data_IF_490632357405
#
_entry.id   IF_490632357405
#
_cell.length_a   1.000
_cell.length_b   1.000
_cell.length_c   1.000
_cell.angle_alpha   90.00
_cell.angle_beta   90.00
_cell.angle_gamma   90.00
#
_symmetry.space_group_name_H-M   'P 1'
#
loop_
_entity.id
_entity.type
_entity.pdbx_description
1 polymer ?
#
# COMPACT_ATOMS: atom_id res chain seq x y z
N UNK A 1 -14.57 28.45 51.84
CA UNK A 1 -13.53 27.98 51.29
C UNK A 1 -13.40 26.32 51.38
N UNK A 2 -13.55 25.89 52.46
CA UNK A 2 -13.80 23.77 51.96
C UNK A 2 -14.46 23.16 51.22
N UNK A 3 -16.00 23.85 51.42
CA UNK A 3 -16.87 23.33 50.38
C UNK A 3 -16.34 23.32 49.02
N UNK A 4 -15.68 24.39 48.83
CA UNK A 4 -15.76 25.13 47.40
C UNK A 4 -14.15 23.74 46.91
N UNK A 5 -13.20 23.81 47.75
CA UNK A 5 -12.10 22.70 47.63
C UNK A 5 -12.57 21.31 47.71
N UNK A 6 -13.34 20.85 48.06
CA UNK A 6 -14.45 19.58 47.67
C UNK A 6 -14.66 19.44 46.90
N UNK A 7 -15.52 20.65 46.24
CA UNK A 7 -16.15 20.29 44.47
C UNK A 7 -15.40 20.65 43.84
N UNK A 8 -14.35 21.49 43.77
CA UNK A 8 -12.98 21.49 42.82
C UNK A 8 -12.37 19.84 42.98
N UNK A 9 -12.35 19.06 44.08
CA UNK A 9 -11.24 17.74 44.04
C UNK A 9 -12.07 16.68 43.01
N UNK A 10 -13.78 16.68 43.41
CA UNK A 10 -14.59 15.90 42.54
C UNK A 10 -14.58 15.94 41.39
N UNK A 11 -14.64 17.38 41.27
CA UNK A 11 -14.58 17.95 39.58
C UNK A 11 -13.37 17.19 38.87
N UNK A 12 -12.38 17.38 39.33
CA UNK A 12 -10.67 16.96 38.86
C UNK A 12 -11.23 15.53 38.94
N UNK A 13 -11.46 14.73 39.89
CA UNK A 13 -12.10 12.81 39.90
C UNK A 13 -12.44 12.77 38.90
N UNK A 14 -13.94 13.07 38.44
CA UNK A 14 -14.46 13.12 37.67
C UNK A 14 -14.04 13.26 36.12
N UNK A 15 -13.04 14.17 35.93
CA UNK A 15 -12.78 14.71 34.42
C UNK A 15 -11.28 13.73 34.17
N UNK A 16 -10.65 13.35 35.61
CA UNK A 16 -9.43 12.17 35.45
C UNK A 16 -10.35 10.77 35.10
N UNK A 17 -11.26 10.26 35.60
CA UNK A 17 -12.04 9.09 34.71
C UNK A 17 -12.91 8.97 33.73
N UNK A 18 -13.10 10.33 33.11
CA UNK A 18 -13.45 10.52 31.73
C UNK A 18 -11.80 10.90 30.97
N UNK A 19 -11.19 11.07 31.72
CA UNK A 19 -9.31 10.89 30.94
C UNK A 19 -9.42 9.21 30.44
N UNK A 20 -9.48 8.33 31.63
CA UNK A 20 -9.35 6.89 31.44
C UNK A 20 -10.11 6.04 30.77
N UNK A 21 -11.69 6.66 30.04
CA UNK A 21 -12.73 6.27 29.62
C UNK A 21 -11.90 6.13 27.77
N UNK A 22 -11.37 6.94 27.49
CA UNK A 22 -11.09 6.73 25.74
C UNK A 22 -9.68 6.03 25.74
N UNK A 23 -9.76 5.16 24.83
CA UNK A 23 -9.01 4.32 23.72
C UNK A 23 -8.81 2.91 23.68
N UNK A 24 -10.31 2.78 23.08
CA UNK A 24 -10.27 0.87 22.52
C UNK A 24 -9.92 1.19 21.16
N UNK A 25 -9.50 1.76 20.42
CA UNK A 25 -9.21 2.08 19.33
C UNK A 25 -9.25 0.95 18.51
N UNK A 26 -10.57 0.84 17.89
CA UNK A 26 -10.73 -0.33 17.11
C UNK A 26 -10.00 -0.23 15.28
N UNK A 27 -8.87 -1.35 15.40
CA UNK A 27 -8.20 -1.51 14.56
C UNK A 27 -9.14 -2.02 13.68
N UNK A 28 -9.05 -1.76 11.98
CA UNK A 28 -9.71 -2.38 10.76
C UNK A 28 -9.08 -3.11 10.65
N UNK A 29 -9.46 -4.25 11.26
CA UNK A 29 -9.51 -5.76 10.98
C UNK A 29 -9.53 -6.30 9.54
N UNK A 30 -8.76 -7.04 8.65
CA UNK A 30 -9.10 -7.46 7.41
C UNK A 30 -8.56 -8.89 7.99
N UNK A 31 -10.03 -9.66 8.04
CA UNK A 31 -9.97 -10.99 8.06
C UNK A 31 -9.72 -12.13 6.73
N UNK A 32 -9.13 -12.69 6.59
CA UNK A 32 -8.92 -13.63 5.80
C UNK A 32 -9.26 -15.36 6.22
N UNK A 33 -9.98 -15.95 5.27
CA UNK A 33 -10.29 -16.89 5.41
C UNK A 33 -9.34 -18.15 5.14
N UNK A 34 -9.65 -19.31 5.51
CA UNK A 34 -8.80 -20.83 5.53
C UNK A 34 -8.36 -20.67 3.81
N UNK A 35 -8.82 -20.63 3.33
CA UNK A 35 -8.42 -20.53 1.64
C UNK A 35 -7.97 -19.00 1.28
N UNK A 36 -7.93 -18.36 2.10
CA UNK A 36 -6.90 -17.06 1.68
C UNK A 36 -7.71 -15.94 1.22
N UNK A 37 -9.08 -16.13 0.80
CA UNK A 37 -10.03 -15.18 0.30
C UNK A 37 -10.17 -14.05 1.34
N UNK A 38 -10.72 -12.79 0.82
CA UNK A 38 -10.48 -11.47 2.07
C UNK A 38 -12.44 -11.51 2.53
N UNK A 39 -12.34 -11.62 3.61
CA UNK A 39 -13.79 -11.18 4.18
C UNK A 39 -14.24 -10.06 3.72
N UNK A 40 -15.32 -10.05 2.97
CA UNK A 40 -16.18 -8.76 2.78
C UNK A 40 -16.71 -8.27 3.63
N UNK A 41 -17.21 -9.49 4.77
CA UNK A 41 -18.12 -9.00 5.98
C UNK A 41 -17.52 -8.90 7.47
N UNK A 42 -18.08 -8.98 8.59
CA UNK A 42 -17.00 -9.58 10.02
C UNK A 42 -16.90 -10.91 10.38
N UNK A 43 -16.23 -11.24 10.31
CA UNK A 43 -15.96 -12.52 10.71
C UNK A 43 -16.49 -12.57 12.04
N UNK A 44 -17.27 -14.02 11.89
CA UNK A 44 -17.94 -14.04 12.97
C UNK A 44 -18.63 -15.62 13.08
N UNK A 45 -19.41 -15.55 14.47
CA UNK A 45 -19.81 -16.82 14.70
C UNK A 45 -21.33 -17.26 13.42
N UNK A 46 -21.60 -15.96 13.35
CA UNK A 46 -23.33 -15.96 12.39
C UNK A 46 -24.18 -17.00 13.04
N UNK A 47 -24.04 -17.45 14.55
CA UNK A 47 -24.93 -18.54 15.01
C UNK A 47 -24.67 -19.83 14.83
N UNK A 48 -23.35 -20.09 14.62
CA UNK A 48 -22.49 -21.25 14.76
C UNK A 48 -21.79 -21.56 15.69
N UNK A 49 -20.82 -22.51 16.55
CA UNK A 49 -19.85 -23.08 17.15
C UNK A 49 -18.70 -22.39 16.34
N UNK A 50 -18.47 -21.84 15.30
CA UNK A 50 -17.04 -21.63 14.59
C UNK A 50 -17.02 -20.60 13.75
N UNK A 51 -15.94 -19.62 13.02
CA UNK A 51 -16.09 -18.75 12.71
C UNK A 51 -15.81 -18.25 11.34
N UNK A 52 -16.71 -17.77 10.53
CA UNK A 52 -16.79 -17.57 8.82
C UNK A 52 -17.32 -15.92 8.24
N UNK A 53 -16.90 -16.23 7.10
CA UNK A 53 -17.39 -14.32 6.70
C UNK A 53 -17.52 -14.81 4.63
N UNK A 54 -18.02 -14.27 4.31
CA UNK A 54 -18.18 -14.43 2.75
C UNK A 54 -16.65 -13.90 2.62
N UNK A 55 -16.17 -14.33 1.38
CA UNK A 55 -14.83 -14.06 1.02
C UNK A 55 -14.97 -13.68 -0.61
N UNK A 56 -14.23 -13.11 -1.19
CA UNK A 56 -13.69 -12.36 -2.62
C UNK A 56 -11.93 -13.44 -2.61
N UNK A 57 -12.42 -14.01 -3.42
CA UNK A 57 -10.69 -14.34 -4.29
C UNK A 57 -10.20 -15.50 -3.80
N UNK A 58 -10.57 -16.31 -2.73
CA UNK A 58 -10.04 -17.55 -2.01
C UNK A 58 -10.72 -18.87 -3.28
N UNK A 59 -10.95 -19.96 -2.20
CA UNK A 59 -11.13 -21.25 -3.40
C UNK A 59 -12.80 -20.67 -4.11
N UNK A 60 -13.10 -19.39 -4.57
CA UNK A 60 -14.15 -19.03 -5.54
C UNK A 60 -15.80 -19.71 -4.99
N UNK A 61 -15.95 -20.26 -3.48
CA UNK A 61 -16.70 -20.19 -2.89
C UNK A 61 -17.52 -18.52 -1.70
N UNK A 62 -18.37 -18.74 -1.63
CA UNK A 62 -19.19 -17.37 -1.21
C UNK A 62 -18.49 -16.92 0.25
N UNK A 63 -18.78 -18.54 0.95
CA UNK A 63 -18.28 -18.22 2.36
C UNK A 63 -16.94 -19.19 2.57
N UNK A 64 -16.74 -18.91 3.90
CA UNK A 64 -15.27 -19.76 4.08
C UNK A 64 -14.71 -19.18 5.28
N UNK A 65 -14.61 -20.43 6.51
CA UNK A 65 -14.25 -20.17 7.57
C UNK A 65 -13.06 -18.84 8.04
N UNK A 66 -12.71 -18.10 8.77
CA UNK A 66 -11.66 -17.00 9.55
C UNK A 66 -11.24 -16.91 10.99
N UNK A 67 -10.54 -16.67 11.24
CA UNK A 67 -10.04 -16.00 12.61
C UNK A 67 -10.50 -15.05 12.99
N UNK A 68 -11.09 -14.68 14.23
CA UNK A 68 -11.11 -13.41 14.92
C UNK A 68 -9.95 -12.69 15.58
N UNK A 69 -8.85 -13.49 15.77
CA UNK A 69 -7.59 -13.19 16.02
C UNK A 69 -6.83 -14.01 15.56
N UNK A 70 -5.47 -13.46 15.36
CA UNK A 70 -4.21 -13.48 14.93
C UNK A 70 -3.72 -14.82 15.71
N UNK A 71 -3.64 -16.14 15.35
CA UNK A 71 -3.39 -17.33 16.23
C UNK A 71 -4.27 -17.92 17.01
N UNK A 72 -5.30 -17.93 16.44
CA UNK A 72 -6.62 -18.87 17.01
C UNK A 72 -6.89 -19.15 15.75
N UNK A 73 -7.74 -20.22 15.76
CA UNK A 73 -8.52 -21.28 15.11
C UNK A 73 -10.29 -20.58 14.51
N UNK A 74 -10.48 -21.16 13.69
CA UNK A 74 -11.92 -20.58 13.74
C UNK A 74 -12.81 -20.91 14.78
N UNK A 75 -12.42 -22.02 15.74
CA UNK A 75 -13.48 -22.06 16.73
C UNK A 75 -13.33 -20.98 18.01
N UNK A 76 -12.12 -19.80 17.81
CA UNK A 76 -11.44 -19.51 18.82
C UNK A 76 -10.39 -20.27 19.91
N UNK A 77 -9.80 -21.38 19.59
CA UNK A 77 -9.07 -22.05 20.07
C UNK A 77 -7.53 -21.39 19.70
N UNK A 78 -6.61 -21.64 20.96
CA UNK A 78 -5.25 -21.21 20.59
C UNK A 78 -4.40 -21.97 19.91
N UNK A 79 -4.19 -21.31 18.90
CA UNK A 79 -3.14 -22.46 17.95
C UNK A 79 -1.66 -22.54 18.86
N UNK A 80 -1.34 -23.52 18.64
CA UNK A 80 0.45 -24.17 18.90
C UNK A 80 0.90 -23.80 17.62
N UNK A 81 0.83 -23.86 16.67
CA UNK A 81 1.40 -24.17 15.43
C UNK A 81 0.92 -22.63 14.91
N UNK A 82 2.03 -22.09 13.62
CA UNK A 82 1.20 -21.28 12.68
C UNK A 82 0.23 -21.42 12.18
N UNK A 83 -0.63 -20.62 11.69
CA UNK A 83 -1.59 -20.79 10.93
C UNK A 83 -0.99 -20.72 8.97
N UNK A 84 -1.18 -21.90 8.60
CA UNK A 84 -0.55 -22.25 7.34
C UNK A 84 -1.07 -23.70 6.27
N UNK A 85 -1.01 -23.26 5.01
CA UNK A 85 -1.25 -24.50 4.73
C UNK A 85 -1.25 -26.13 4.52
N UNK A 86 0.51 -25.96 5.24
CA UNK A 86 0.80 -27.52 5.81
C UNK A 86 0.59 -28.25 4.34
N UNK A 87 1.03 -27.81 3.36
CA UNK A 87 1.00 -28.82 1.64
C UNK A 87 -0.21 -29.01 1.70
N UNK A 88 -1.74 -28.84 1.85
CA UNK A 88 -3.09 -28.62 1.65
C UNK A 88 -3.89 -27.30 0.92
N UNK A 89 -4.90 -27.31 0.45
CA UNK A 89 -5.71 -25.95 -0.13
C UNK A 89 -6.31 -24.94 0.65
N UNK A 90 -6.12 -25.22 2.06
CA UNK A 90 -7.11 -24.15 2.89
C UNK A 90 -5.67 -24.45 4.33
N UNK A 91 -6.04 -23.02 5.12
CA UNK A 91 -5.02 -22.97 6.08
C UNK A 91 -5.43 -23.81 7.50
N UNK A 92 -4.42 -24.22 8.22
CA UNK A 92 -5.10 -24.39 9.51
C UNK A 92 -3.90 -24.57 10.42
N UNK A 93 -3.78 -24.71 11.48
CA UNK A 93 -3.20 -24.72 12.89
C UNK A 93 -3.19 -25.80 13.87
N UNK A 94 -2.59 -26.43 14.84
CA UNK A 94 -2.25 -27.46 15.18
C UNK A 94 -2.82 -26.23 16.96
N UNK A 95 -4.06 -27.12 17.00
CA UNK A 95 -4.05 -26.80 18.77
C UNK A 95 -2.99 -27.43 19.78
N UNK A 96 -3.11 -26.63 21.07
CA UNK A 96 -2.58 -26.48 22.17
C UNK A 96 -2.99 -27.84 22.75
N UNK A 97 -4.65 -28.29 22.72
CA UNK A 97 -5.13 -28.93 23.10
C UNK A 97 -4.99 -30.59 22.20
N UNK A 98 -4.56 -30.40 21.19
CA UNK A 98 -4.51 -31.20 20.38
C UNK A 98 -5.53 -30.88 19.11
N UNK A 99 -4.84 -31.58 17.95
CA UNK A 99 -6.04 -31.36 16.59
C UNK A 99 -5.66 -30.61 15.63
N UNK A 100 -6.04 -30.35 14.47
CA UNK A 100 -5.64 -29.67 13.22
C UNK A 100 -7.59 -29.32 13.07
N UNK A 101 -6.99 -27.64 13.18
CA UNK A 101 -8.67 -27.04 12.54
C UNK A 101 -7.88 -25.78 11.86
N UNK A 102 -8.78 -25.86 11.00
CA UNK A 102 -8.94 -24.33 9.98
C UNK A 102 -8.95 -23.15 10.62
N UNK A 103 -7.98 -22.13 10.48
CA UNK A 103 -7.53 -20.86 10.88
C UNK A 103 -7.70 -19.71 9.38
N UNK A 104 -8.03 -18.29 9.87
CA UNK A 104 -8.34 -17.42 8.86
C UNK A 104 -6.84 -16.19 9.69
N UNK A 105 -6.22 -16.05 8.44
CA UNK A 105 -5.02 -15.19 8.77
C UNK A 105 -5.45 -13.41 9.15
N UNK A 106 -5.17 -13.18 10.31
CA UNK A 106 -5.70 -11.53 10.38
C UNK A 106 -4.67 -10.58 10.45
N UNK A 107 -4.62 -9.57 9.51
CA UNK A 107 -4.33 -8.52 8.94
C UNK A 107 -4.87 -7.21 9.42
N UNK A 108 -3.68 -6.15 9.84
CA UNK A 108 -3.98 -5.06 9.96
C UNK A 108 -3.82 -4.61 8.35
N UNK A 109 -4.92 -3.46 8.04
CA UNK A 109 -4.98 -2.88 6.63
C UNK A 109 -3.72 -2.34 6.01
N UNK A 110 -2.27 -2.10 6.88
CA UNK A 110 -1.59 -1.55 6.64
C UNK A 110 -0.66 -2.08 5.70
N UNK A 111 -0.77 -2.23 4.10
CA UNK A 111 -0.19 -2.35 2.53
C UNK A 111 0.57 -4.06 2.97
N UNK A 112 -0.68 -4.48 2.70
CA UNK A 112 -0.45 -6.28 2.12
C UNK A 112 0.35 -5.96 0.79
N UNK A 113 1.19 -6.53 0.80
CA UNK A 113 2.25 -6.90 -0.24
C UNK A 113 2.39 -8.40 -0.62
N UNK A 114 2.68 -8.76 -1.52
CA UNK A 114 2.29 -9.99 -2.06
C UNK A 114 3.45 -10.13 -2.65
N UNK A 115 4.59 -11.78 -2.24
CA UNK A 115 5.27 -12.26 -3.70
C UNK A 115 4.97 -12.58 -4.44
N UNK A 116 5.48 -13.21 -6.17
CA UNK A 116 5.07 -13.69 -7.08
C UNK A 116 4.68 -15.28 -6.58
N UNK A 117 4.38 -15.78 -5.67
CA UNK A 117 3.75 -16.81 -5.39
C UNK A 117 2.40 -16.60 -4.50
N UNK A 118 2.35 -15.34 -4.42
CA UNK A 118 1.10 -14.70 -3.61
C UNK A 118 0.69 -15.38 -2.57
N UNK A 119 2.08 -15.12 -1.41
CA UNK A 119 2.27 -15.36 -0.19
C UNK A 119 2.39 -14.04 0.02
N UNK A 120 2.30 -13.90 0.91
CA UNK A 120 2.26 -12.76 1.88
C UNK A 120 3.55 -12.03 2.09
N UNK A 121 4.31 -10.98 2.05
CA UNK A 121 5.03 -10.63 2.21
C UNK A 121 5.03 -9.74 3.87
N UNK A 122 5.81 -10.23 4.74
CA UNK A 122 6.10 -9.95 6.07
C UNK A 122 6.60 -8.69 6.15
N UNK A 123 7.80 -8.26 4.91
CA UNK A 123 8.84 -7.56 5.07
C UNK A 123 8.40 -6.45 3.35
N UNK A 124 8.85 -4.88 3.57
CA UNK A 124 8.11 -4.80 2.33
C UNK A 124 9.25 -4.97 1.28
N UNK A 125 8.21 -4.87 -0.15
CA UNK A 125 8.90 -5.80 -1.21
C UNK A 125 10.43 -4.37 -1.85
N UNK A 126 11.25 -5.14 -1.60
CA UNK A 126 12.89 -4.19 -1.75
C UNK A 126 13.92 -5.24 -2.61
N UNK A 127 14.54 -4.06 -3.06
CA UNK A 127 15.26 -4.58 -3.81
C UNK A 127 16.64 -5.12 -2.78
N UNK A 128 16.97 -6.44 -3.46
CA UNK A 128 18.21 -7.26 -2.86
C UNK A 128 18.57 -8.08 -3.81
N UNK A 129 19.80 -8.44 -3.92
CA UNK A 129 20.81 -9.00 -5.63
C UNK A 129 19.89 -8.78 -6.42
N UNK A 130 19.96 -7.57 -6.83
CA UNK A 130 19.77 -7.24 -8.57
C UNK A 130 17.96 -7.11 -8.71
N UNK A 131 16.87 -7.94 -7.69
CA UNK A 131 15.49 -8.10 -7.58
C UNK A 131 14.95 -7.77 -6.48
N UNK A 132 13.77 -7.01 -6.51
CA UNK A 132 12.72 -6.79 -5.89
C UNK A 132 12.58 -8.61 -4.69
N UNK A 133 12.29 -8.38 -3.93
CA UNK A 133 12.15 -9.46 -2.70
C UNK A 133 11.65 -8.84 -1.60
N UNK A 134 10.69 -9.89 -0.66
CA UNK A 134 10.31 -9.96 0.32
C UNK A 134 10.55 -10.80 1.38
N UNK A 135 10.61 -11.08 2.16
CA UNK A 135 10.24 -11.99 3.33
C UNK A 135 9.15 -12.88 3.33
N UNK A 136 8.93 -13.88 3.24
CA UNK A 136 7.12 -14.74 3.89
C UNK A 136 7.34 -15.36 4.49
N UNK A 137 6.35 -16.42 5.01
CA UNK A 137 6.29 -17.65 5.77
C UNK A 137 7.47 -18.77 5.25
N UNK A 138 7.68 -18.90 4.10
CA UNK A 138 8.31 -19.48 3.43
C UNK A 138 9.82 -19.27 2.93
N UNK A 139 10.20 -18.36 3.48
CA UNK A 139 11.67 -17.65 3.06
C UNK A 139 11.60 -16.78 2.09
N UNK A 140 12.49 -15.76 1.98
CA UNK A 140 13.04 -14.70 0.57
C UNK A 140 12.21 -15.24 -0.72
N UNK A 141 11.24 -14.32 -1.02
CA UNK A 141 10.42 -14.52 -2.40
C UNK A 141 10.59 -13.62 -3.05
N UNK A 142 10.60 -13.24 -4.70
CA UNK A 142 9.97 -12.01 -5.57
C UNK A 142 8.97 -11.37 -5.23
N UNK A 143 8.64 -10.55 -5.48
CA UNK A 143 8.04 -9.34 -5.32
C UNK A 143 8.11 -8.28 -6.76
N UNK A 144 6.68 -7.85 -6.48
CA UNK A 144 6.83 -6.21 -7.52
C UNK A 144 6.27 -5.27 -6.48
N UNK A 145 7.22 -4.00 -6.17
CA UNK A 145 7.02 -2.64 -5.86
C UNK A 145 5.85 -2.14 -6.22
N UNK A 146 5.54 -2.48 -7.49
CA UNK A 146 4.45 -1.52 -8.14
C UNK A 146 3.55 -2.20 -8.85
N UNK A 147 2.44 -2.12 -9.02
CA UNK A 147 1.41 -2.76 -10.11
C UNK A 147 2.44 -2.49 -11.66
N UNK A 148 2.08 -3.30 -12.67
CA UNK A 148 2.43 -3.46 -14.09
C UNK A 148 4.12 -3.48 -13.88
N UNK A 149 4.74 -3.87 -12.45
CA UNK A 149 6.43 -3.68 -12.74
C UNK A 149 6.57 -4.79 -12.14
N UNK A 150 7.56 -5.53 -12.66
CA UNK A 150 7.99 -6.81 -12.64
C UNK A 150 9.32 -6.99 -11.66
N UNK A 151 9.52 -7.68 -10.76
CA UNK A 151 10.69 -8.11 -9.50
C UNK A 151 11.84 -7.38 -10.31
N UNK A 152 12.22 -7.24 -11.62
CA UNK A 152 13.45 -6.88 -11.38
C UNK A 152 13.30 -5.25 -11.87
N UNK A 153 12.16 -4.67 -11.54
CA UNK A 153 11.71 -3.34 -12.25
C UNK A 153 11.26 -2.82 -13.63
N UNK A 154 11.16 -3.48 -14.13
CA UNK A 154 10.98 -3.01 -15.50
C UNK A 154 9.31 -3.14 -15.75
N UNK A 155 9.20 -1.80 -16.65
CA UNK A 155 7.88 -1.82 -16.61
C UNK A 155 6.69 -2.97 -17.86
N UNK A 156 5.86 -3.04 -17.33
CA UNK A 156 4.96 -4.40 -18.71
C UNK A 156 4.51 -3.41 -19.91
N UNK A 157 4.44 -4.30 -20.64
CA UNK A 157 3.72 -3.89 -22.24
C UNK A 157 2.16 -2.95 -21.86
N UNK A 158 1.98 -2.21 -22.21
CA UNK A 158 0.67 -1.12 -22.83
C UNK A 158 -0.36 -2.12 -22.58
N UNK A 159 -0.06 -2.94 -23.75
CA UNK A 159 -1.30 -3.59 -24.62
C UNK A 159 -1.42 -5.63 -23.07
N UNK A 160 0.04 -5.76 -22.62
CA UNK A 160 0.02 -6.73 -22.36
C UNK A 160 0.02 -6.52 -20.29
N UNK A 161 -0.59 -5.85 -19.81
CA UNK A 161 -0.16 -5.64 -18.60
C UNK A 161 -0.35 -7.06 -17.49
N UNK A 162 0.02 -5.92 -16.03
CA UNK A 162 -0.38 -7.44 -15.37
C UNK A 162 -1.70 -8.11 -15.13
N UNK A 163 -2.00 -9.31 -15.63
CA UNK A 163 -3.05 -10.62 -15.45
C UNK A 163 -2.25 -11.63 -15.72
N UNK A 164 -3.74 -12.64 -15.24
CA UNK A 164 -3.38 -13.59 -14.99
C UNK A 164 -2.94 -14.26 -16.67
N UNK A 165 -4.00 -13.88 -17.51
CA UNK A 165 -4.13 -14.73 -18.86
C UNK A 165 -3.89 -16.33 -19.15
N UNK A 166 -4.97 -16.68 -17.86
CA UNK A 166 -5.52 -17.78 -18.17
C UNK A 166 -4.05 -18.75 -17.42
N UNK A 167 -3.19 -18.33 -16.68
CA UNK A 167 -2.16 -19.06 -15.71
C UNK A 167 -2.60 -18.87 -14.16
N UNK A 168 -1.62 -19.55 -13.52
CA UNK A 168 -2.01 -19.07 -12.01
C UNK A 168 -1.71 -18.42 -11.19
N UNK A 169 -0.39 -18.09 -11.89
CA UNK A 169 0.50 -16.37 -11.83
C UNK A 169 0.02 -15.32 -12.37
N UNK A 170 0.12 -14.46 -11.43
CA UNK A 170 0.37 -12.49 -12.54
C UNK A 170 1.46 -12.84 -13.79
N UNK A 171 1.60 -11.99 -14.62
CA UNK A 171 2.28 -11.91 -16.12
C UNK A 171 2.04 -10.91 -16.69
N UNK A 172 2.75 -10.28 -17.30
CA UNK A 172 3.07 -9.21 -18.23
C UNK A 172 3.85 -9.57 -18.86
N UNK A 173 4.40 -9.15 -20.15
CA UNK A 173 4.52 -8.88 -21.66
C UNK A 173 5.65 -7.79 -21.33
N UNK A 174 7.13 -7.98 -21.72
CA UNK A 174 7.94 -7.41 -21.36
C UNK A 174 8.27 -6.48 -23.04
N UNK A 175 8.10 -7.34 -24.32
CA UNK A 175 8.33 -6.49 -25.27
C UNK A 175 7.17 -7.16 -26.52
N UNK A 176 7.43 -6.96 -27.76
CA UNK A 176 6.44 -7.16 -28.76
C UNK A 176 6.81 -8.56 -29.17
N UNK A 177 7.82 -9.23 -28.70
CA UNK A 177 8.52 -10.51 -29.25
C UNK A 177 7.73 -12.13 -28.36
N UNK A 178 7.45 -13.14 -28.45
CA UNK A 178 7.11 -14.00 -28.18
C UNK A 178 7.79 -14.49 -26.34
N UNK A 179 8.92 -14.22 -26.70
CA UNK A 179 9.57 -14.46 -25.19
C UNK A 179 9.99 -13.91 -24.08
N UNK A 180 9.04 -12.44 -24.04
CA UNK A 180 9.00 -11.33 -23.29
C UNK A 180 8.10 -11.49 -22.15
N UNK A 181 8.08 -12.62 -21.84
CA UNK A 181 6.98 -12.40 -20.11
C UNK A 181 8.26 -13.09 -19.47
N UNK A 182 7.39 -11.58 -18.10
CA UNK A 182 7.67 -12.07 -16.77
C UNK A 182 6.53 -11.99 -15.79
N UNK A 183 6.97 -12.00 -14.90
CA UNK A 183 6.22 -11.97 -13.60
C UNK A 183 5.79 -10.57 -12.98
N UNK A 184 4.56 -10.50 -12.46
CA UNK A 184 4.37 -9.03 -12.10
C UNK A 184 3.37 -9.23 -10.70
N UNK A 185 3.23 -8.13 -10.15
CA UNK A 185 2.21 -8.15 -8.92
C UNK A 185 0.69 -7.93 -9.08
N UNK A 186 -0.01 -8.80 -8.22
CA UNK A 186 -1.20 -8.75 -7.83
C UNK A 186 -1.84 -6.99 -8.12
N UNK A 187 -2.53 -6.81 -8.90
CA UNK A 187 -3.32 -5.78 -9.86
C UNK A 187 -4.89 -5.41 -8.94
N UNK A 188 -5.36 -7.03 -8.42
CA UNK A 188 -6.48 -6.78 -7.48
C UNK A 188 -6.61 -5.99 -5.97
N UNK A 189 -5.28 -6.00 -5.53
CA UNK A 189 -5.36 -5.61 -4.32
C UNK A 189 -4.84 -3.73 -4.64
N UNK A 190 -4.42 -3.12 -5.47
CA UNK A 190 -4.28 -2.47 -5.59
C UNK A 190 -4.69 -1.05 -4.64
N UNK A 191 -4.07 -0.90 -3.34
CA UNK A 191 -4.51 0.27 -2.76
C UNK A 191 -5.55 2.13 -2.91
N UNK A 192 -5.38 1.91 -3.96
CA UNK A 192 -6.02 3.32 -4.48
C UNK A 192 -7.05 2.99 -5.76
N UNK A 193 -8.23 3.07 -5.56
CA UNK A 193 -9.60 3.30 -6.75
C UNK A 193 -9.46 4.82 -6.77
N UNK A 194 -9.44 5.28 -7.92
CA UNK A 194 -9.52 6.89 -8.53
C UNK A 194 -10.79 6.87 -8.53
N UNK A 195 -11.40 7.81 -8.03
CA UNK A 195 -12.80 8.90 -8.05
C UNK A 195 -12.53 9.77 -8.43
N UNK A 196 -13.04 10.20 -9.68
CA UNK A 196 -12.99 11.24 -10.48
C UNK A 196 -14.42 12.15 -10.08
N UNK A 197 -13.87 13.83 -9.80
CA UNK A 197 -14.98 15.11 -9.17
C UNK A 197 -14.82 15.50 -10.21
N UNK A 198 -15.87 16.03 -10.89
CA UNK A 198 -16.41 17.28 -11.71
C UNK A 198 -16.66 18.50 -10.55
N UNK A 199 -15.98 19.27 -10.59
CA UNK A 199 -16.58 20.98 -10.13
C UNK A 199 -16.86 21.25 -11.59
N UNK A 200 -16.99 22.68 -11.68
CA UNK A 200 -17.75 24.22 -13.09
C UNK A 200 -16.33 24.66 -12.95
N UNK A 201 -15.38 24.42 -12.27
CA UNK A 201 -13.74 25.25 -12.72
C UNK A 201 -12.97 24.35 -13.02
N UNK A 202 -12.84 22.70 -12.58
CA UNK A 202 -11.73 21.74 -12.53
C UNK A 202 -12.06 20.11 -12.53
N UNK A 203 -11.35 19.35 -13.45
CA UNK A 203 -11.84 18.13 -12.80
C UNK A 203 -10.63 17.38 -12.27
N UNK A 204 -11.14 16.67 -11.07
CA UNK A 204 -9.84 16.64 -10.13
C UNK A 204 -10.09 15.21 -9.64
N UNK A 205 -9.10 14.58 -9.83
CA UNK A 205 -8.68 13.10 -9.89
C UNK A 205 -8.07 12.76 -8.30
N UNK A 206 -8.52 12.43 -7.28
CA UNK A 206 -8.15 11.84 -5.84
C UNK A 206 -8.41 10.00 -5.92
N UNK A 207 -7.72 10.03 -4.72
CA UNK A 207 -7.79 8.25 -4.56
C UNK A 207 -7.56 8.96 -2.75
N UNK A 208 -8.27 7.56 -2.03
CA UNK A 208 -7.85 7.48 -1.00
C UNK A 208 -7.37 6.22 -0.24
N UNK A 209 -6.08 6.04 0.51
CA UNK A 209 -5.65 4.99 1.20
C UNK A 209 -6.18 5.47 2.60
N UNK A 210 -6.88 4.60 3.15
CA UNK A 210 -7.25 4.01 4.11
C UNK A 210 -6.39 3.60 5.15
N UNK A 211 -5.61 4.80 6.03
CA UNK A 211 -4.59 4.54 7.09
C UNK A 211 -5.95 3.90 8.68
N UNK A 212 -4.76 3.53 9.36
CA UNK A 212 -5.66 3.28 10.33
C UNK A 212 -6.34 4.11 11.21
N UNK A 213 -7.59 3.99 12.24
CA UNK A 213 -8.15 5.03 12.40
C UNK A 213 -7.74 6.64 13.17
N UNK A 214 -6.54 6.43 13.89
CA UNK A 214 -5.35 7.17 14.41
C UNK A 214 -4.88 7.97 13.63
N UNK A 215 -4.54 7.70 12.59
CA UNK A 215 -3.56 8.48 11.27
C UNK A 215 -3.93 9.61 10.28
N UNK A 216 -5.77 9.45 10.59
CA UNK A 216 -6.18 10.37 9.38
C UNK A 216 -6.23 9.50 8.48
N UNK A 217 -7.21 10.06 7.07
CA UNK A 217 -6.84 9.31 5.90
C UNK A 217 -5.81 10.22 4.50
N UNK A 218 -5.35 9.22 3.90
CA UNK A 218 -4.06 9.63 2.95
C UNK A 218 -4.97 9.59 1.68
N UNK A 219 -4.81 10.88 1.31
CA UNK A 219 -4.96 11.42 -0.07
C UNK A 219 -4.19 11.38 -1.38
N UNK A 220 -4.24 11.11 -2.31
CA UNK A 220 -3.74 10.74 -3.73
C UNK A 220 -4.73 11.80 -4.45
N UNK A 221 -4.05 12.99 -4.71
CA UNK A 221 -4.90 13.68 -5.88
C UNK A 221 -3.15 13.85 -7.15
N UNK A 222 -4.35 13.62 -8.37
CA UNK A 222 -3.88 13.69 -9.33
C UNK A 222 -4.30 14.88 -10.15
N UNK A 223 -2.83 15.36 -11.22
CA UNK A 223 -3.19 16.91 -11.54
C UNK A 223 -2.54 16.55 -13.36
N UNK A 224 -2.65 16.41 -14.34
CA UNK A 224 -2.41 16.05 -15.52
C UNK A 224 -1.06 17.24 -15.72
N UNK A 225 -0.17 16.44 -16.38
CA UNK A 225 1.26 17.63 -16.62
C UNK A 225 1.45 16.91 -18.45
N UNK A 226 1.57 18.17 -19.40
CA UNK A 226 1.92 18.07 -20.54
C UNK A 226 3.29 18.18 -20.43
N UNK A 227 4.18 18.60 -19.48
CA UNK A 227 5.58 18.89 -19.71
C UNK A 227 6.44 17.60 -18.98
N UNK A 228 5.98 16.59 -18.69
CA UNK A 228 6.37 15.33 -18.18
C UNK A 228 7.04 14.68 -19.18
N UNK A 229 7.99 13.81 -19.51
CA UNK A 229 8.69 13.24 -19.87
C UNK A 229 8.59 11.91 -19.66
N UNK A 230 8.03 10.71 -20.99
CA UNK A 230 8.15 9.33 -20.83
C UNK A 230 9.43 8.86 -21.21
N UNK A 231 9.72 7.99 -19.84
CA UNK A 231 10.78 7.45 -19.40
C UNK A 231 11.13 6.23 -20.49
N UNK A 232 12.16 5.95 -21.33
CA UNK A 232 12.94 4.61 -21.54
C UNK A 232 12.50 3.54 -20.60
N UNK A 233 12.41 2.39 -20.62
CA UNK A 233 12.44 1.68 -20.35
C UNK A 233 13.62 1.12 -18.74
N UNK A 234 14.49 1.44 -19.50
CA UNK A 234 15.63 1.34 -18.92
C UNK A 234 15.84 2.47 -18.15
N UNK A 235 15.39 3.54 -18.66
CA UNK A 235 15.49 4.74 -17.26
C UNK A 235 14.35 4.39 -16.25
N UNK A 236 13.52 3.88 -16.76
CA UNK A 236 12.16 3.47 -15.90
C UNK A 236 12.45 2.47 -14.66
N UNK A 237 13.94 1.52 -15.22
CA UNK A 237 13.86 0.62 -14.07
C UNK A 237 14.83 0.86 -13.04
N UNK A 238 15.81 1.83 -13.44
CA UNK A 238 17.04 3.26 -13.09
C UNK A 238 15.77 3.72 -12.09
N UNK A 239 15.38 4.62 -12.36
CA UNK A 239 14.02 5.33 -11.77
C UNK A 239 13.19 4.58 -10.61
N UNK A 240 12.75 3.09 -11.07
CA UNK A 240 12.33 2.29 -10.09
C UNK A 240 12.99 1.72 -8.88
N UNK A 241 14.37 1.85 -8.68
CA UNK A 241 15.43 1.06 -8.10
C UNK A 241 16.07 2.48 -7.07
N UNK A 242 16.13 3.81 -7.85
CA UNK A 242 16.35 4.86 -7.04
C UNK A 242 14.88 5.31 -5.88
N UNK A 243 13.59 4.97 -6.32
CA UNK A 243 12.79 5.14 -5.52
C UNK A 243 12.94 4.29 -4.80
N UNK A 244 13.33 2.73 -4.95
CA UNK A 244 13.28 2.10 -3.69
C UNK A 244 14.67 2.32 -2.61
N UNK A 245 15.33 3.13 -2.93
CA UNK A 245 16.45 3.49 -1.82
C UNK A 245 15.89 4.66 -0.99
N UNK A 246 14.67 5.29 -1.35
CA UNK A 246 13.90 6.02 -0.15
C UNK A 246 13.84 5.44 1.30
N UNK A 247 14.83 5.80 1.91
CA UNK A 247 14.40 5.29 3.26
C UNK A 247 13.62 6.20 4.66
N UNK A 248 13.71 7.78 3.68
CA UNK A 248 13.60 8.38 5.16
C UNK A 248 12.51 9.48 4.06
N UNK A 249 11.43 10.22 4.53
CA UNK A 249 10.35 10.88 3.89
C UNK A 249 11.37 12.28 3.93
N UNK A 250 12.41 12.22 5.16
CA UNK A 250 13.11 13.69 5.51
C UNK A 250 14.53 13.95 4.44
N UNK A 251 15.31 12.75 4.19
CA UNK A 251 16.12 12.26 3.60
C UNK A 251 16.29 12.01 2.04
N UNK A 252 16.08 12.33 1.10
CA UNK A 252 16.00 12.00 0.43
C UNK A 252 17.42 11.02 -0.81
N UNK A 253 17.35 10.39 -1.41
CA UNK A 253 19.01 9.78 -1.98
C UNK A 253 20.19 10.51 -2.64
N UNK A 254 20.82 11.31 -2.58
CA UNK A 254 21.71 12.10 -3.17
C UNK A 254 21.84 10.58 -4.50
N UNK A 255 21.77 11.55 -5.69
CA UNK A 255 22.24 10.69 -6.95
C UNK A 255 24.10 11.07 -6.95
N UNK A 256 24.96 10.12 -7.18
CA UNK A 256 26.10 9.90 -7.04
C UNK A 256 26.85 10.43 -8.66
N UNK A 257 27.84 11.30 -8.83
CA UNK A 257 28.14 11.63 -9.81
C UNK A 257 28.43 10.89 -11.31
N UNK A 258 27.62 9.74 -11.53
CA UNK A 258 27.30 9.51 -12.41
C UNK A 258 25.81 8.68 -12.58
N UNK A 259 25.31 9.15 -11.45
CA UNK A 259 23.90 8.39 -11.86
C UNK A 259 23.16 9.25 -13.03
N UNK A 260 22.07 8.25 -13.65
CA UNK A 260 21.57 9.24 -14.89
C UNK A 260 20.27 9.91 -14.65
N UNK A 261 20.06 9.37 -13.49
CA UNK A 261 18.35 9.98 -12.67
C UNK A 261 18.97 10.32 -11.52
N UNK A 262 17.78 11.64 -10.95
CA UNK A 262 17.93 11.89 -9.78
C UNK A 262 16.43 12.43 -8.92
N UNK A 263 16.59 12.13 -7.53
CA UNK A 263 15.44 12.96 -7.35
C UNK A 263 16.04 14.32 -6.37
N UNK A 264 15.56 15.54 -7.30
CA UNK A 264 15.67 17.05 -7.28
C UNK A 264 14.51 17.58 -6.53
N UNK A 265 14.77 18.45 -5.36
CA UNK A 265 14.02 19.16 -4.21
C UNK A 265 13.59 20.47 -5.11
N UNK A 266 12.28 20.77 -5.75
CA UNK A 266 11.88 22.12 -6.09
C UNK A 266 12.09 22.81 -4.85
N UNK A 267 11.38 24.31 -5.28
CA UNK A 267 11.11 25.17 -3.91
C UNK A 267 9.62 24.67 -3.33
N UNK A 268 9.42 24.98 -2.14
CA UNK A 268 8.39 24.15 -1.39
C UNK A 268 7.46 25.14 -1.75
N UNK A 269 5.62 24.44 -1.54
CA UNK A 269 4.71 25.05 -1.85
C UNK A 269 4.23 25.02 -0.50
N UNK A 270 3.36 26.28 0.11
CA UNK A 270 2.41 26.88 0.93
C UNK A 270 0.88 26.71 0.60
N UNK A 271 0.29 25.40 1.24
CA UNK A 271 -1.38 25.52 0.76
C UNK A 271 -1.90 25.45 2.04
N UNK A 272 -2.94 27.10 1.69
CA UNK A 272 -3.70 26.87 3.06
C UNK A 272 -3.05 26.55 4.77
N UNK A 273 -1.83 26.90 4.44
CA UNK A 273 -1.06 26.93 5.57
C UNK A 273 -0.05 25.87 6.10
N UNK A 274 -0.20 24.79 5.54
CA UNK A 274 0.69 23.76 5.00
C UNK A 274 1.59 23.35 4.28
N UNK A 275 3.07 23.22 4.71
CA UNK A 275 3.89 23.45 3.80
C UNK A 275 4.08 22.00 3.47
N UNK A 276 4.34 22.05 2.03
CA UNK A 276 4.67 20.58 1.20
C UNK A 276 5.92 20.75 0.68
N UNK A 277 6.73 19.73 0.67
CA UNK A 277 7.73 19.36 0.53
C UNK A 277 7.67 19.24 -1.89
N UNK A 278 7.27 19.84 -2.40
CA UNK A 278 7.62 19.41 -3.92
C UNK A 278 9.12 19.47 -4.30
N UNK A 279 8.81 17.63 -4.87
CA UNK A 279 10.07 16.70 -5.55
C UNK A 279 9.97 16.32 -6.78
N UNK A 280 11.24 16.38 -7.75
CA UNK A 280 11.18 15.85 -9.07
C UNK A 280 12.00 14.58 -9.23
N UNK A 281 11.66 13.83 -10.37
CA UNK A 281 12.53 12.34 -10.77
C UNK A 281 12.98 13.06 -12.20
N UNK A 282 14.09 13.42 -11.94
CA UNK A 282 14.84 13.79 -13.72
C UNK A 282 16.08 13.12 -14.26
N UNK A 283 15.79 12.82 -15.77
CA UNK A 283 16.60 12.30 -16.37
C UNK A 283 17.81 13.99 -16.49
N UNK A 284 19.33 13.18 -15.99
CA UNK A 284 20.80 14.37 -15.92
C UNK A 284 21.14 14.63 -17.28
N UNK A 285 20.34 14.48 -18.38
CA UNK A 285 21.23 14.11 -19.62
C UNK A 285 20.58 15.90 -21.10
N UNK A 286 20.15 16.69 -20.44
CA UNK A 286 19.89 17.75 -20.58
C UNK A 286 19.09 18.48 -20.67
N UNK A 287 17.65 18.31 -20.82
CA UNK A 287 15.90 18.82 -20.20
C UNK A 287 16.04 18.79 -18.65
N UNK A 288 15.53 19.90 -18.39
CA UNK A 288 14.86 20.03 -17.00
C UNK A 288 13.59 19.20 -16.55
N UNK A 289 13.12 18.33 -17.46
CA UNK A 289 11.69 17.86 -17.51
C UNK A 289 11.97 16.98 -16.75
N UNK A 290 10.64 16.62 -15.58
CA UNK A 290 10.73 15.72 -14.93
C UNK A 290 9.98 14.05 -15.87
N UNK A 291 10.38 13.03 -14.85
CA UNK A 291 9.70 11.76 -15.49
C UNK A 291 9.14 11.32 -14.02
N UNK A 292 8.68 11.88 -13.87
CA UNK A 292 7.50 12.24 -11.92
C UNK A 292 7.50 13.04 -11.38
N UNK A 293 6.64 13.78 -10.94
CA UNK A 293 6.70 14.63 -9.75
C UNK A 293 5.39 14.45 -8.75
N UNK A 294 6.14 14.68 -7.47
CA UNK A 294 5.36 14.44 -6.16
C UNK A 294 5.75 15.66 -5.23
N UNK A 295 4.61 16.39 -4.28
CA UNK A 295 3.96 16.77 -3.62
C UNK A 295 3.61 16.21 -2.58
N UNK A 296 4.33 16.38 -1.35
CA UNK A 296 3.43 15.96 -0.32
C UNK A 296 3.77 17.24 1.13
N UNK A 297 2.91 16.66 2.34
CA UNK A 297 3.01 17.79 3.35
C UNK A 297 4.29 17.17 4.16
N UNK A 298 5.14 18.18 4.76
CA UNK A 298 6.04 17.95 5.79
C UNK A 298 5.73 16.95 6.62
N UNK A 299 4.26 16.73 7.15
CA UNK A 299 4.07 15.79 8.27
C UNK A 299 3.80 14.61 7.68
N UNK A 300 4.29 14.37 6.29
CA UNK A 300 4.07 12.89 6.11
C UNK A 300 4.99 11.76 6.82
N UNK A 301 4.98 11.21 7.42
CA UNK A 301 5.75 9.98 8.00
C UNK A 301 6.03 8.75 7.42
N UNK A 302 5.18 8.53 6.08
CA UNK A 302 5.12 6.92 5.95
C UNK A 302 5.95 6.86 4.68
N UNK A 303 6.92 6.40 4.88
CA UNK A 303 8.29 6.03 3.42
C UNK A 303 7.37 5.76 2.46
N UNK A 304 6.18 4.50 2.79
CA UNK A 304 5.82 3.40 2.01
C UNK A 304 4.89 4.29 0.83
N UNK A 305 4.23 5.41 2.03
CA UNK A 305 3.04 6.47 1.06
C UNK A 305 3.75 6.97 0.37
N UNK A 306 5.02 7.90 0.15
CA UNK A 306 5.90 8.35 -0.59
C UNK A 306 6.60 8.12 -1.79
N UNK A 307 7.01 6.71 -1.21
CA UNK A 307 7.46 5.43 -2.79
C UNK A 307 6.15 5.20 -3.72
N UNK A 308 4.72 5.44 -2.81
CA UNK A 308 3.39 4.52 -3.69
C UNK A 308 3.19 5.77 -4.54
N UNK A 309 3.46 7.53 -3.94
CA UNK A 309 3.51 8.28 -5.06
C UNK A 309 4.24 8.68 -5.92
N UNK A 310 5.60 8.66 -6.14
CA UNK A 310 6.21 8.55 -7.06
C UNK A 310 6.55 6.79 -8.09
N UNK A 311 5.77 5.68 -7.82
CA UNK A 311 5.62 5.02 -8.46
C UNK A 311 4.71 5.28 -9.48
N UNK A 312 3.75 5.55 -8.45
CA UNK A 312 2.04 6.06 -9.22
C UNK A 312 2.39 7.47 -10.26
N UNK A 313 2.98 8.16 -10.32
CA UNK A 313 3.64 9.38 -10.83
C UNK A 313 4.45 8.64 -12.69
N UNK A 314 5.05 8.13 -11.97
CA UNK A 314 6.52 7.72 -12.80
C UNK A 314 5.77 6.54 -13.93
N UNK A 315 4.70 5.92 -13.02
CA UNK A 315 3.86 4.76 -14.03
C UNK A 315 3.21 5.35 -15.13
N UNK A 316 2.12 6.77 -14.91
CA UNK A 316 1.85 7.62 -15.06
C UNK A 316 2.51 8.03 -16.74
N UNK A 317 3.56 8.77 -15.93
CA UNK A 317 4.43 9.30 -17.43
C UNK A 317 4.76 8.15 -18.31
N UNK A 318 4.75 7.09 -18.17
CA UNK A 318 5.24 5.79 -18.89
C UNK A 318 4.06 5.37 -19.98
N UNK A 319 2.98 5.48 -19.28
CA UNK A 319 1.93 4.54 -19.72
C UNK A 319 1.05 5.92 -20.49
N UNK A 320 0.96 6.88 -20.45
CA UNK A 320 0.10 8.48 -20.80
C UNK A 320 -1.44 8.26 -19.92
N UNK A 321 -1.95 9.15 -19.60
CA UNK A 321 -1.59 10.75 -19.71
C UNK A 321 -0.37 10.97 -18.27
N UNK A 322 0.17 11.35 -18.51
CA UNK A 322 1.58 11.68 -17.17
C UNK A 322 0.94 12.92 -16.57
N UNK A 323 1.00 12.27 -14.91
CA UNK A 323 0.19 12.88 -13.57
C UNK A 323 1.39 12.95 -12.72
N UNK A 324 1.60 14.41 -12.14
CA UNK A 324 2.11 14.82 -10.76
C UNK A 324 1.05 14.58 -9.24
N UNK A 325 1.56 13.81 -8.75
CA UNK A 325 0.89 12.96 -7.56
C UNK A 325 1.30 14.42 -6.22
N UNK A 326 -0.31 15.09 -5.66
CA UNK A 326 -0.02 15.60 -4.26
C UNK A 326 -0.43 14.47 -3.30
N UNK A 327 0.06 14.14 -2.25
CA UNK A 327 -0.40 13.63 -0.97
C UNK A 327 -0.68 13.98 -0.06
N UNK A 328 -1.58 14.41 0.59
CA UNK A 328 -2.55 15.11 1.85
C UNK A 328 -3.32 13.96 2.71
N UNK A 329 -3.28 14.77 3.90
CA UNK A 329 -4.23 13.88 4.82
C UNK A 329 -5.45 14.53 5.17
N UNK A 330 -6.23 13.77 5.62
CA UNK A 330 -7.73 14.23 6.14
C UNK A 330 -8.26 15.46 4.62
N UNK A 331 -7.98 16.18 4.70
CA UNK A 331 -8.42 17.08 3.37
C UNK A 331 -7.95 17.11 1.56
N UNK A 332 -7.88 16.88 0.66
CA UNK A 332 -7.16 17.27 -0.61
C UNK A 332 -6.70 18.50 -0.58
N UNK A 333 -5.22 18.40 -1.05
CA UNK A 333 -4.51 19.58 -1.37
C UNK A 333 -5.72 20.17 -2.98
N UNK A 334 -5.59 21.56 -2.85
CA UNK A 334 -6.36 22.07 -3.62
C UNK A 334 -5.60 23.11 -4.49
N UNK A 335 -4.86 23.13 -4.33
CA UNK A 335 -3.56 24.36 -4.64
C UNK A 335 -3.40 23.95 -5.88
N UNK A 336 -2.71 24.94 -6.85
CA UNK A 336 -1.78 24.24 -7.96
C UNK A 336 -0.44 24.02 -7.89
N UNK A 337 -0.49 22.85 -8.36
CA UNK A 337 0.82 22.06 -8.37
C UNK A 337 1.67 22.62 -9.17
N UNK A 338 1.38 23.79 -10.09
CA UNK A 338 2.65 24.25 -10.94
C UNK A 338 3.25 25.65 -9.95
N UNK A 339 4.53 25.97 -10.37
CA UNK A 339 4.90 27.07 -10.20
C UNK A 339 4.68 28.07 -10.60
N UNK A 340 4.23 29.31 -10.45
CA UNK A 340 3.96 30.52 -10.89
C UNK A 340 5.24 31.69 -11.32
#
# INVERSE_FOLDING_TARGET
MQDLMKMMSAVLALLALFFIMQTSGSHVTIHYTSSGGICGDMCGYHGYGYTWCRQSGGNGNDWDYCSLEEGLDASGANCASSCDVWGGSYRYCYLKNGGWHYCGLVGQQEALEYSQENHRCLTSCQTSNGSFQCKTAHGTERCSPFRDVTPTGLPCNSNYRCAKYGHSVYRCHLDESDAGWDHCGRKSLDRCVWVHTKSNSSQVEYCTLFKSQMEGKVIFRRERQDNMLSPTKAQFQRAVRLIDQIDSVRSLPMSGDQAEIRLYKQEDISCKGINYTNVELQIISTTAEPIAHVIFPESLTTVHTLRLAFYTSLHSAFYSPAYSIAVSTDEPMLCSMDHQ
#
